data_IF_698283711578
#
_entry.id   IF_698283711578
#
_cell.length_a   1.000
_cell.length_b   1.000
_cell.length_c   1.000
_cell.angle_alpha   90.00
_cell.angle_beta   90.00
_cell.angle_gamma   90.00
#
_symmetry.space_group_name_H-M   'P 1'
#
loop_
_entity.id
_entity.type
_entity.pdbx_description
1 polymer ?
#
# COMPACT_ATOMS: atom_id res chain seq x y z
N UNK A 1 11.08 19.82 42.76
CA UNK A 1 9.90 20.28 43.08
C UNK A 1 9.75 21.66 42.52
N UNK A 2 9.76 22.06 41.50
CA UNK A 2 9.21 22.75 40.46
C UNK A 2 8.43 21.73 39.38
N UNK A 3 9.05 21.02 38.51
CA UNK A 3 8.78 20.13 37.61
C UNK A 3 7.23 19.74 37.91
N UNK A 4 7.23 19.12 39.16
CA UNK A 4 6.05 18.62 39.11
C UNK A 4 4.80 19.46 39.59
N UNK A 5 4.82 20.82 39.01
CA UNK A 5 4.07 21.62 39.40
C UNK A 5 3.55 22.14 38.31
N UNK A 6 4.31 22.04 36.81
CA UNK A 6 4.35 22.35 35.75
C UNK A 6 3.11 21.16 34.98
N UNK A 7 3.11 20.14 35.32
CA UNK A 7 2.35 19.21 34.53
C UNK A 7 2.66 18.75 33.11
N UNK A 8 1.96 18.73 32.04
CA UNK A 8 2.24 18.47 30.75
C UNK A 8 2.79 19.78 30.34
N UNK A 9 3.35 20.94 30.73
CA UNK A 9 4.03 21.31 30.27
C UNK A 9 5.57 21.83 30.84
N UNK A 10 6.04 20.56 31.70
CA UNK A 10 7.38 20.77 32.40
C UNK A 10 8.03 19.84 30.81
N UNK A 11 9.49 21.07 30.67
CA UNK A 11 10.21 20.44 29.76
C UNK A 11 11.29 18.82 30.41
N UNK A 12 10.76 17.97 28.95
CA UNK A 12 11.23 16.76 29.46
C UNK A 12 12.86 16.83 29.88
N UNK A 13 13.13 16.08 31.15
CA UNK A 13 14.45 16.56 31.54
C UNK A 13 15.72 16.12 30.17
N UNK A 14 17.00 16.66 30.79
CA UNK A 14 17.99 16.54 29.56
C UNK A 14 18.48 15.10 30.06
N UNK A 15 18.03 13.84 29.33
CA UNK A 15 18.61 12.78 29.40
C UNK A 15 17.37 11.90 29.44
N UNK A 16 15.99 12.16 29.51
CA UNK A 16 14.81 11.32 29.12
C UNK A 16 14.40 12.15 27.43
N UNK A 17 15.22 12.87 26.78
CA UNK A 17 14.80 12.98 25.67
C UNK A 17 15.52 11.61 25.28
N UNK A 18 14.18 10.72 24.01
CA UNK A 18 15.61 9.89 23.88
C UNK A 18 15.62 10.05 22.00
N UNK A 19 16.97 9.80 21.43
CA UNK A 19 17.37 10.03 20.35
C UNK A 19 16.28 9.14 19.34
N UNK A 20 16.03 9.67 18.12
CA UNK A 20 15.39 9.20 17.37
C UNK A 20 16.07 8.05 17.01
N UNK A 21 15.43 6.66 16.13
CA UNK A 21 16.30 5.61 15.52
C UNK A 21 15.31 5.75 13.82
N UNK A 22 15.79 6.59 13.18
CA UNK A 22 15.67 6.60 11.84
C UNK A 22 15.68 5.90 11.06
N UNK A 23 15.63 4.77 10.83
CA UNK A 23 16.00 4.14 9.25
C UNK A 23 15.84 4.73 7.74
N UNK A 24 17.19 5.27 7.37
CA UNK A 24 17.28 5.85 6.06
C UNK A 24 17.77 4.72 5.52
N UNK A 25 16.99 4.69 4.39
CA UNK A 25 17.16 3.77 3.18
C UNK A 25 18.03 4.68 2.36
N UNK A 26 19.65 4.08 1.95
CA UNK A 26 20.95 4.80 1.32
C UNK A 26 20.82 3.89 -0.04
N UNK A 27 21.69 3.05 0.35
CA UNK A 27 22.41 2.17 -0.71
C UNK A 27 21.03 0.96 -1.23
N UNK A 28 19.99 0.25 -0.19
CA UNK A 28 19.62 0.21 -0.70
C UNK A 28 17.69 -0.02 0.39
N UNK A 29 16.87 -0.85 -0.28
CA UNK A 29 15.84 -0.98 0.28
C UNK A 29 15.39 -1.50 1.73
N UNK A 30 15.27 -0.89 2.67
CA UNK A 30 15.12 -1.60 3.87
C UNK A 30 13.60 -2.05 4.00
N UNK A 31 13.33 -2.93 4.84
CA UNK A 31 12.16 -3.53 5.05
C UNK A 31 12.43 -3.98 6.79
N UNK A 32 10.67 -2.82 6.76
CA UNK A 32 10.49 -2.61 8.58
C UNK A 32 8.54 -3.41 8.63
N UNK A 33 8.62 -4.51 9.75
CA UNK A 33 7.82 -5.18 9.57
C UNK A 33 7.34 -5.04 11.02
N UNK A 34 6.02 -3.69 11.51
CA UNK A 34 5.59 -4.22 13.10
C UNK A 34 4.24 -3.52 12.32
N UNK A 35 3.93 -3.06 13.66
CA UNK A 35 2.08 -2.45 13.52
C UNK A 35 2.19 -0.90 13.37
N UNK A 36 1.78 -0.81 11.64
CA UNK A 36 2.08 0.32 11.16
C UNK A 36 0.95 1.59 11.27
N UNK A 37 0.92 2.32 11.28
CA UNK A 37 -0.70 3.39 11.19
C UNK A 37 -0.83 3.45 10.15
N UNK A 38 -2.31 3.28 9.72
CA UNK A 38 -3.39 3.00 8.44
C UNK A 38 -2.70 2.17 7.94
N UNK A 39 -2.17 0.94 7.86
CA UNK A 39 -1.01 0.00 7.38
C UNK A 39 -1.69 -1.46 8.01
N UNK A 40 -2.00 -1.36 9.24
CA UNK A 40 -1.90 -2.53 9.82
C UNK A 40 -1.43 -2.73 11.09
N UNK A 41 -1.63 -4.25 11.87
CA UNK A 41 -0.66 -5.04 12.40
C UNK A 41 0.35 -5.85 12.28
N UNK A 42 -0.02 -6.35 10.73
CA UNK A 42 0.64 -7.38 10.00
C UNK A 42 1.48 -6.47 8.70
N UNK A 43 1.57 -5.07 8.80
CA UNK A 43 1.92 -4.44 7.74
C UNK A 43 3.62 -4.26 7.58
N UNK A 44 3.78 -4.13 6.30
CA UNK A 44 5.20 -4.38 5.80
C UNK A 44 5.78 -3.00 5.34
N UNK A 45 6.18 -2.56 5.85
CA UNK A 45 6.56 -1.00 5.34
C UNK A 45 8.13 -0.73 4.39
N UNK A 46 7.98 -0.58 3.26
CA UNK A 46 9.43 -0.70 2.75
C UNK A 46 9.75 0.76 2.33
N UNK A 47 11.25 1.23 2.79
CA UNK A 47 11.37 2.20 2.20
C UNK A 47 12.97 2.26 1.21
N UNK A 48 13.09 2.83 0.24
CA UNK A 48 13.67 2.68 -0.96
C UNK A 48 14.88 4.37 -0.87
N UNK A 49 15.71 3.54 -1.66
CA UNK A 49 16.60 5.22 -1.77
C UNK A 49 16.34 6.19 -2.10
N UNK A 50 15.35 5.98 -3.19
CA UNK A 50 14.83 6.79 -4.39
C UNK A 50 13.65 7.83 -3.20
N UNK A 51 13.96 7.84 -1.76
CA UNK A 51 12.69 8.44 -1.12
C UNK A 51 11.03 8.20 -1.05
N UNK A 52 11.12 7.78 -1.75
CA UNK A 52 9.38 7.30 -1.73
C UNK A 52 9.15 6.23 -1.43
N UNK A 53 8.17 5.89 -0.36
CA UNK A 53 8.11 4.64 0.42
C UNK A 53 6.65 3.99 0.23
N UNK A 54 6.79 2.40 0.86
CA UNK A 54 5.12 2.19 0.93
C UNK A 54 5.15 1.38 1.93
N UNK A 55 3.55 0.96 2.63
CA UNK A 55 3.37 -0.14 3.34
C UNK A 55 2.10 -0.67 2.66
N UNK A 56 2.35 -1.96 3.00
CA UNK A 56 1.64 -2.83 2.32
C UNK A 56 1.24 -4.05 3.69
N UNK A 57 -0.19 -4.18 3.83
CA UNK A 57 -1.13 -4.88 4.47
C UNK A 57 -1.26 -6.47 4.24
N UNK A 58 -0.41 -7.24 4.97
CA UNK A 58 -0.39 -8.66 4.52
C UNK A 58 -1.92 -9.14 5.65
N UNK A 59 -2.41 -8.50 6.00
CA UNK A 59 -3.89 -8.77 6.38
C UNK A 59 -4.73 -9.58 5.54
N UNK A 60 -4.82 -8.15 4.52
CA UNK A 60 -5.62 -7.43 3.30
C UNK A 60 -5.03 -7.87 2.30
N UNK A 61 -3.71 -8.25 1.70
CA UNK A 61 -3.13 -8.22 0.40
C UNK A 61 -2.76 -6.78 -0.04
N UNK A 62 -2.94 -6.05 0.49
CA UNK A 62 -3.35 -4.34 0.12
C UNK A 62 -1.93 -3.72 -0.30
N UNK A 63 -2.05 -2.94 -1.46
CA UNK A 63 -1.23 -1.93 -1.12
C UNK A 63 -1.80 -0.19 -0.10
N UNK A 64 -1.58 -0.53 1.18
CA UNK A 64 -2.25 0.31 2.15
C UNK A 64 -1.06 1.55 2.13
N UNK A 65 -0.40 2.18 1.98
CA UNK A 65 0.22 3.09 2.14
C UNK A 65 1.18 4.03 1.20
N UNK A 66 1.35 5.14 0.53
CA UNK A 66 2.56 5.23 -0.04
C UNK A 66 2.97 6.73 0.35
N UNK A 67 4.34 7.02 0.55
CA UNK A 67 4.80 8.73 1.10
C UNK A 67 6.08 9.40 0.25
N UNK A 68 6.82 10.07 0.48
CA UNK A 68 7.98 10.89 0.65
C UNK A 68 8.63 11.04 1.48
N UNK A 69 9.93 11.30 1.14
CA UNK A 69 10.85 11.56 2.20
C UNK A 69 10.99 10.61 3.40
N UNK A 70 10.98 11.19 4.77
CA UNK A 70 11.35 10.37 5.78
C UNK A 70 10.73 9.12 5.67
N UNK A 71 11.54 7.66 6.16
CA UNK A 71 10.33 6.52 5.96
C UNK A 71 9.94 6.10 7.52
N UNK A 72 10.66 5.85 8.10
CA UNK A 72 9.87 5.70 9.41
C UNK A 72 11.09 5.65 10.39
N UNK A 73 10.50 6.05 11.99
CA UNK A 73 11.33 5.63 13.26
C UNK A 73 11.26 4.23 13.83
N UNK A 74 12.23 3.72 13.66
CA UNK A 74 11.95 2.63 14.87
C UNK A 74 12.19 2.33 16.08
N UNK A 75 12.04 3.25 16.44
CA UNK A 75 12.69 3.16 17.58
C UNK A 75 11.46 2.75 19.07
N UNK A 76 10.44 3.29 18.51
CA UNK A 76 8.76 2.63 18.88
C UNK A 76 8.78 1.22 19.41
N UNK A 77 9.02 0.73 18.31
CA UNK A 77 8.80 -1.31 18.54
C UNK A 77 10.68 -1.56 18.77
N UNK A 78 11.72 -0.95 18.82
CA UNK A 78 13.16 -1.84 19.11
C UNK A 78 13.13 -0.64 20.62
N UNK A 79 12.71 -0.63 21.13
CA UNK A 79 13.03 -0.15 22.61
C UNK A 79 11.69 -0.10 23.07
N UNK A 80 12.51 -0.75 24.66
CA UNK A 80 11.52 -1.74 25.78
C UNK A 80 10.21 -2.37 25.28
N UNK A 81 8.54 -1.86 25.32
CA UNK A 81 8.13 -3.15 24.98
C UNK A 81 7.40 -2.95 23.49
N UNK A 82 7.63 -1.98 22.82
CA UNK A 82 7.48 -2.13 21.19
C UNK A 82 5.32 -2.08 21.24
N UNK A 83 4.90 -1.07 22.21
CA UNK A 83 3.56 -0.91 22.13
C UNK A 83 2.86 0.28 21.41
N UNK A 84 1.86 0.26 20.23
CA UNK A 84 0.87 1.00 19.33
C UNK A 84 1.39 0.50 18.09
N UNK A 85 1.36 1.85 17.04
CA UNK A 85 1.62 2.06 15.69
C UNK A 85 2.48 2.78 15.63
N UNK A 86 3.09 2.83 14.41
CA UNK A 86 4.28 3.88 13.91
C UNK A 86 3.62 4.48 12.67
N UNK A 87 3.68 5.79 12.26
CA UNK A 87 3.23 6.22 11.37
C UNK A 87 4.91 6.30 10.00
N UNK A 88 4.25 6.77 9.00
CA UNK A 88 5.38 7.24 8.68
C UNK A 88 5.68 9.01 8.95
N UNK A 89 7.11 8.83 8.37
CA UNK A 89 7.38 10.22 9.31
C UNK A 89 7.79 11.09 7.43
N UNK A 90 7.27 10.54 6.66
CA UNK A 90 7.67 11.82 5.79
C UNK A 90 6.18 12.35 5.30
N UNK A 91 6.09 13.06 4.11
CA UNK A 91 4.96 13.98 3.66
C UNK A 91 4.44 13.13 2.18
N UNK A 92 3.39 14.30 2.07
CA UNK A 92 2.34 13.63 0.98
C UNK A 92 1.93 11.99 1.10
N UNK A 93 1.12 11.74 2.29
CA UNK A 93 1.05 10.49 2.61
C UNK A 93 -0.80 9.96 1.61
N UNK A 94 -0.56 9.04 0.87
CA UNK A 94 -1.52 8.39 0.21
C UNK A 94 -2.11 7.46 1.01
N UNK A 95 -2.92 7.26 1.05
CA UNK A 95 -3.76 6.21 1.88
C UNK A 95 -5.28 5.62 0.78
N UNK A 96 -4.52 4.00 0.43
CA UNK A 96 -6.15 3.06 -0.20
C UNK A 96 -6.87 2.44 0.38
N UNK A 97 -7.26 2.78 1.49
CA UNK A 97 -8.76 1.64 2.19
C UNK A 97 -8.36 0.75 2.94
N UNK A 98 -9.02 0.60 3.90
CA UNK A 98 -8.58 -0.54 4.25
C UNK A 98 -8.44 -2.29 4.27
N UNK A 99 -9.50 -2.02 2.93
CA UNK A 99 -9.99 -3.71 2.48
C UNK A 99 -9.42 -4.49 1.95
N UNK A 100 -9.47 -5.45 1.27
CA UNK A 100 -9.21 -6.54 0.97
C UNK A 100 -8.62 -5.74 -0.90
N UNK A 101 -7.54 -6.50 -1.26
CA UNK A 101 -7.35 -5.92 -2.91
C UNK A 101 -8.36 -6.87 -3.68
N UNK A 102 -8.44 -8.03 -3.70
CA UNK A 102 -9.22 -8.48 -4.45
C UNK A 102 -10.88 -9.07 -3.85
N UNK A 103 -11.48 -9.62 -4.82
CA UNK A 103 -12.74 -10.03 -4.03
C UNK A 103 -13.36 -10.91 -5.61
N UNK A 104 -14.40 -11.46 -5.23
CA UNK A 104 -15.26 -12.12 -6.12
C UNK A 104 -16.64 -11.21 -5.84
N UNK A 105 -17.35 -10.77 -6.77
CA UNK A 105 -18.30 -9.98 -6.79
C UNK A 105 -19.20 -10.87 -7.29
N UNK A 106 -20.84 -10.86 -7.06
CA UNK A 106 -22.25 -11.53 -7.63
C UNK A 106 -22.21 -10.49 -8.46
N UNK A 107 -22.31 -9.16 -8.45
CA UNK A 107 -23.18 -8.10 -8.97
C UNK A 107 -21.49 -6.92 -9.00
N UNK A 108 -21.84 -5.95 -9.82
CA UNK A 108 -21.31 -4.64 -9.84
C UNK A 108 -21.24 -3.78 -8.60
N UNK A 109 -22.87 -3.79 -8.07
CA UNK A 109 -23.58 -3.31 -7.34
C UNK A 109 -22.98 -3.36 -5.73
N UNK A 110 -22.80 -4.93 -5.60
CA UNK A 110 -21.92 -5.40 -4.07
C UNK A 110 -21.30 -4.64 -3.97
N UNK A 111 -21.35 -4.40 -2.62
CA UNK A 111 -20.43 -3.54 -1.73
C UNK A 111 -18.66 -4.67 -1.50
N UNK A 112 -17.76 -3.87 -1.56
CA UNK A 112 -16.54 -4.20 -0.94
C UNK A 112 -16.77 -5.20 0.08
N UNK A 113 -16.09 -6.31 0.55
CA UNK A 113 -15.80 -6.72 1.10
C UNK A 113 -14.86 -6.41 2.29
N UNK A 114 -15.29 -6.44 3.61
CA UNK A 114 -14.48 -5.20 4.72
C UNK A 114 -13.27 -6.23 4.87
N UNK A 115 -12.96 -7.15 4.79
CA UNK A 115 -11.94 -8.56 5.22
C UNK A 115 -11.81 -9.01 4.92
N UNK A 116 -10.40 -9.70 4.61
CA UNK A 116 -9.95 -10.42 3.66
C UNK A 116 -10.67 -12.09 4.02
N UNK A 117 -11.37 -13.00 3.22
CA UNK A 117 -11.63 -14.11 3.63
C UNK A 117 -10.48 -14.87 3.70
N UNK A 118 -10.57 -16.53 3.95
CA UNK A 118 -9.34 -17.57 4.20
C UNK A 118 -8.93 -17.45 2.84
N UNK A 119 -10.02 -17.74 1.72
CA UNK A 119 -8.83 -17.97 0.34
C UNK A 119 -7.94 -16.98 0.07
N UNK A 120 -7.94 -15.52 0.79
CA UNK A 120 -6.82 -14.60 0.37
C UNK A 120 -5.53 -14.81 1.60
N UNK A 121 -4.47 -15.34 1.24
CA UNK A 121 -3.36 -15.57 1.70
C UNK A 121 -2.02 -14.87 1.33
N UNK A 122 -1.31 -14.56 2.91
CA UNK A 122 -0.07 -14.05 2.46
C UNK A 122 0.98 -15.41 2.29
N UNK A 123 1.89 -15.24 0.98
CA UNK A 123 3.01 -16.37 1.41
C UNK A 123 4.08 -15.86 1.39
N UNK A 124 4.05 -14.96 1.88
CA UNK A 124 5.65 -14.29 1.74
C UNK A 124 6.47 -13.05 1.03
N UNK A 125 7.43 -12.61 0.98
CA UNK A 125 7.77 -11.84 -0.26
C UNK A 125 9.23 -12.21 -0.64
N UNK A 126 9.38 -12.64 -1.56
CA UNK A 126 11.23 -12.42 -2.23
C UNK A 126 11.63 -11.62 -2.86
N UNK A 127 13.07 -11.61 -2.43
CA UNK A 127 13.87 -9.88 -2.51
C UNK A 127 14.22 -10.26 -4.11
N UNK A 128 14.36 -9.13 -4.79
CA UNK A 128 14.93 -9.39 -6.55
C UNK A 128 16.56 -9.13 -6.22
N UNK A 129 17.36 -8.52 -7.28
CA UNK A 129 18.51 -8.16 -6.80
C UNK A 129 18.84 -7.02 -6.61
N UNK A 130 18.06 -6.01 -6.33
CA UNK A 130 18.27 -4.89 -5.68
C UNK A 130 17.44 -4.35 -4.26
N UNK A 131 17.44 -5.93 -3.74
CA UNK A 131 16.65 -6.08 -2.55
C UNK A 131 15.44 -5.40 -2.45
N UNK A 132 14.62 -4.84 -3.36
CA UNK A 132 13.38 -4.85 -3.70
C UNK A 132 12.29 -6.13 -3.28
N UNK A 133 11.30 -5.79 -2.23
CA UNK A 133 10.66 -7.41 -2.22
C UNK A 133 9.54 -7.19 -3.34
N UNK A 134 9.27 -8.62 -4.05
CA UNK A 134 8.11 -8.80 -4.41
C UNK A 134 6.96 -10.00 -3.51
N UNK A 135 5.76 -9.33 -3.10
CA UNK A 135 5.28 -9.51 -2.36
C UNK A 135 4.02 -10.96 -3.07
N UNK A 136 4.10 -11.47 -2.30
CA UNK A 136 3.86 -13.13 -3.02
C UNK A 136 1.87 -13.87 -1.80
N UNK A 137 1.58 -14.04 -2.54
CA UNK A 137 -0.23 -13.90 -2.20
C UNK A 137 -1.08 -14.86 -3.25
N UNK A 138 -1.59 -15.85 -2.56
CA UNK A 138 -2.85 -16.52 -3.45
C UNK A 138 -4.04 -15.96 -3.03
N UNK A 139 -4.94 -16.01 -4.05
CA UNK A 139 -6.08 -15.63 -3.82
C UNK A 139 -7.25 -16.67 -4.35
N UNK A 140 -8.00 -17.53 -3.99
CA UNK A 140 -8.61 -19.02 -4.63
C UNK A 140 -7.95 -19.45 -5.20
N UNK A 141 -7.63 -19.60 -6.45
CA UNK A 141 -6.91 -20.86 -7.70
C UNK A 141 -6.08 -20.02 -7.88
N UNK A 142 -5.41 -18.67 -7.66
CA UNK A 142 -4.58 -17.55 -8.18
C UNK A 142 -3.34 -17.54 -7.54
N UNK A 143 -2.12 -17.63 -7.79
CA UNK A 143 -1.12 -17.17 -7.00
C UNK A 143 -0.73 -15.77 -7.56
N UNK A 144 -0.34 -15.01 -7.10
CA UNK A 144 -0.28 -13.40 -7.06
C UNK A 144 1.43 -13.04 -6.50
N UNK A 145 1.85 -12.49 -7.82
CA UNK A 145 3.43 -11.63 -7.23
C UNK A 145 2.86 -10.20 -7.74
N UNK A 146 2.90 -9.70 -6.80
CA UNK A 146 3.51 -7.96 -6.73
C UNK A 146 4.47 -6.59 -6.50
N UNK A 147 4.67 -6.54 -7.28
CA UNK A 147 6.28 -5.96 -7.40
C UNK A 147 5.93 -4.62 -7.08
N UNK A 148 6.38 -3.71 -6.39
CA UNK A 148 6.48 -2.22 -6.32
C UNK A 148 8.47 -1.43 -6.62
N UNK A 149 7.80 -0.18 -7.84
CA UNK A 149 9.68 -0.35 -7.87
C UNK A 149 9.31 1.20 -8.46
N UNK A 150 10.20 2.25 -6.86
CA UNK A 150 10.05 3.42 -7.95
C UNK A 150 10.57 3.82 -9.10
N UNK A 151 10.49 5.37 -9.91
CA UNK A 151 10.82 5.61 -10.94
C UNK A 151 11.68 6.54 -10.45
N UNK A 152 13.00 6.62 -10.66
CA UNK A 152 14.27 7.14 -10.51
C UNK A 152 13.55 9.30 -10.92
N UNK A 153 14.02 10.17 -9.94
CA UNK A 153 14.18 11.21 -10.17
C UNK A 153 13.33 11.81 -8.73
N UNK A 154 14.20 13.17 -8.27
CA UNK A 154 14.10 13.77 -7.19
C UNK A 154 12.85 14.67 -6.77
N UNK A 155 12.12 15.23 -8.02
CA UNK A 155 10.74 15.45 -8.06
C UNK A 155 9.57 14.73 -8.49
N UNK A 156 10.01 13.38 -8.21
CA UNK A 156 8.80 12.46 -8.46
C UNK A 156 8.39 12.13 -7.10
N UNK A 157 7.07 11.36 -7.15
CA UNK A 157 6.16 11.07 -6.31
C UNK A 157 5.40 9.49 -7.03
N UNK A 158 6.51 8.75 -7.84
CA UNK A 158 6.32 7.89 -8.57
C UNK A 158 6.30 6.30 -8.12
N UNK A 159 5.72 5.45 -8.20
CA UNK A 159 5.74 3.97 -7.83
C UNK A 159 5.26 3.46 -9.62
N UNK A 160 5.95 2.32 -9.96
CA UNK A 160 5.39 1.45 -10.92
C UNK A 160 5.23 0.51 -10.19
N UNK A 161 4.07 -0.29 -10.40
CA UNK A 161 3.55 -1.90 -9.48
C UNK A 161 3.37 -2.06 -10.70
N UNK A 162 3.40 -3.61 -10.82
CA UNK A 162 3.54 -4.68 -11.52
C UNK A 162 2.71 -6.08 -10.69
N UNK A 163 1.34 -6.61 -10.96
CA UNK A 163 0.99 -7.22 -10.68
C UNK A 163 0.98 -8.52 -11.41
N UNK A 164 1.64 -9.78 -10.89
CA UNK A 164 1.46 -10.76 -11.63
C UNK A 164 0.51 -11.76 -11.49
N UNK A 165 -0.49 -12.20 -12.16
CA UNK A 165 -1.61 -13.54 -11.57
C UNK A 165 -1.00 -14.71 -12.28
N UNK A 166 -1.33 -15.83 -11.96
CA UNK A 166 -1.58 -16.99 -12.83
C UNK A 166 -2.32 -17.77 -11.98
N UNK A 167 -3.20 -18.36 -12.75
CA UNK A 167 -4.45 -18.72 -12.11
C UNK A 167 -4.45 -20.09 -13.03
N UNK A 168 -4.82 -21.10 -12.37
CA UNK A 168 -4.70 -22.44 -12.22
C UNK A 168 -6.24 -23.28 -13.27
N UNK A 169 -7.26 -22.42 -12.78
CA UNK A 169 -8.16 -22.76 -13.09
C UNK A 169 -9.02 -21.42 -13.53
N UNK A 170 -10.45 -20.83 -14.49
CA UNK A 170 -10.92 -20.46 -15.04
C UNK A 170 -11.58 -19.65 -13.73
N UNK A 171 -11.89 -18.51 -13.52
CA UNK A 171 -12.38 -17.72 -12.49
C UNK A 171 -13.23 -16.14 -12.61
N UNK A 172 -14.72 -16.31 -12.59
CA UNK A 172 -15.82 -15.34 -12.99
C UNK A 172 -15.61 -14.63 -12.19
N UNK A 173 -16.15 -13.21 -12.24
CA UNK A 173 -16.37 -11.77 -11.59
C UNK A 173 -15.13 -12.06 -10.47
N UNK A 174 -14.12 -11.87 -11.03
CA UNK A 174 -13.06 -11.33 -10.18
C UNK A 174 -12.27 -10.01 -10.20
N UNK A 175 -12.63 -9.40 -9.27
CA UNK A 175 -12.10 -7.71 -9.33
C UNK A 175 -10.85 -7.57 -8.44
N UNK A 176 -10.12 -6.93 -8.88
CA UNK A 176 -8.70 -6.10 -8.58
C UNK A 176 -9.24 -4.89 -8.06
N UNK A 177 -9.37 -4.40 -6.96
CA UNK A 177 -9.79 -2.44 -6.73
C UNK A 177 -8.31 -1.84 -6.33
N UNK A 178 -8.18 -0.96 -6.80
CA UNK A 178 -6.90 -0.17 -6.84
C UNK A 178 -6.63 0.88 -6.18
N UNK A 179 -7.95 1.36 -5.62
CA UNK A 179 -8.03 2.70 -4.48
C UNK A 179 -9.58 3.37 -4.34
N UNK A 180 -9.89 3.88 -3.57
CA UNK A 180 -11.09 4.51 -3.30
C UNK A 180 -11.10 6.03 -3.40
N UNK A 181 -12.26 6.70 -3.35
CA UNK A 181 -11.83 8.04 -3.14
C UNK A 181 -13.46 8.89 -2.71
N UNK A 182 -13.72 9.57 -2.19
CA UNK A 182 -14.65 10.34 -2.97
C UNK A 182 -15.39 11.14 -4.37
N UNK A 183 -14.72 11.67 -5.00
CA UNK A 183 -14.38 11.52 -6.61
C UNK A 183 -13.38 10.97 -7.46
N UNK A 184 -13.55 9.97 -8.09
CA UNK A 184 -11.85 9.21 -9.58
C UNK A 184 -12.78 9.99 -10.40
N UNK A 185 -11.82 10.79 -11.22
CA UNK A 185 -12.58 11.16 -12.60
C UNK A 185 -11.08 10.11 -13.45
N UNK A 186 -11.92 9.82 -14.49
CA UNK A 186 -11.04 9.32 -15.79
C UNK A 186 -10.54 11.16 -16.79
N UNK A 187 -9.62 10.54 -17.05
CA UNK A 187 -8.75 12.21 -17.73
C UNK A 187 -9.24 11.59 -19.44
N UNK A 188 -9.64 12.05 -20.30
CA UNK A 188 -10.47 12.11 -21.82
C UNK A 188 -8.97 12.12 -22.39
N UNK A 189 -7.99 12.57 -22.03
CA UNK A 189 -6.97 12.76 -23.20
C UNK A 189 -5.87 11.78 -23.33
N UNK A 190 -5.29 10.95 -21.64
CA UNK A 190 -4.63 10.42 -21.55
C UNK A 190 -4.96 9.02 -20.93
N UNK A 191 -6.17 9.32 -20.45
CA UNK A 191 -6.83 7.99 -19.95
C UNK A 191 -6.29 7.14 -18.56
N UNK A 192 -6.10 8.56 -18.16
CA UNK A 192 -5.46 8.14 -16.12
C UNK A 192 -6.96 8.68 -15.30
N UNK A 193 -6.75 7.96 -14.11
CA UNK A 193 -7.70 7.88 -13.49
C UNK A 193 -7.63 8.71 -12.04
N UNK A 194 -7.83 10.10 -12.09
CA UNK A 194 -7.44 11.47 -11.18
C UNK A 194 -8.40 11.15 -9.57
N UNK A 195 -8.10 10.82 -8.92
CA UNK A 195 -8.83 10.89 -7.43
C UNK A 195 -8.47 12.42 -6.81
N UNK A 196 -9.49 12.04 -6.16
CA UNK A 196 -9.75 13.85 -5.02
C UNK A 196 -8.97 14.09 -4.32
N UNK A 197 -8.15 12.90 -3.56
CA UNK A 197 -6.67 13.23 -2.71
C UNK A 197 -5.96 13.59 -3.83
N UNK A 198 -5.85 13.42 -5.13
CA UNK A 198 -4.66 14.16 -5.83
C UNK A 198 -3.79 12.92 -6.37
N UNK A 199 -3.88 11.85 -5.71
CA UNK A 199 -3.55 10.61 -6.76
C UNK A 199 -4.18 10.39 -7.71
N UNK A 200 -2.88 10.30 -8.88
CA UNK A 200 -3.08 9.70 -10.10
C UNK A 200 -2.58 8.30 -10.64
N UNK A 201 -3.52 7.61 -10.87
CA UNK A 201 -3.38 6.02 -11.65
C UNK A 201 -3.14 6.24 -13.12
N UNK A 202 -2.71 5.63 -13.43
CA UNK A 202 -2.32 5.37 -15.15
C UNK A 202 -2.18 3.57 -14.99
N UNK A 203 -3.21 2.96 -15.68
CA UNK A 203 -3.09 1.56 -16.42
C UNK A 203 -3.44 1.52 -17.74
N UNK A 204 -2.53 -0.07 -18.42
CA UNK A 204 -3.02 -0.19 -19.91
C UNK A 204 -4.73 -0.61 -19.68
N UNK A 205 -5.31 0.10 -20.98
CA UNK A 205 -6.77 0.01 -21.72
C UNK A 205 -7.16 -1.24 -21.39
N UNK A 206 -6.34 -2.23 -21.81
CA UNK A 206 -6.17 -3.72 -22.28
C UNK A 206 -7.06 -4.27 -20.82
N UNK A 207 -6.63 -3.50 -19.69
CA UNK A 207 -7.05 -4.07 -18.43
C UNK A 207 -8.59 -3.52 -18.27
N UNK A 208 -8.98 -2.78 -18.87
CA UNK A 208 -10.49 -2.64 -18.75
C UNK A 208 -11.24 -1.89 -17.42
N UNK A 209 -10.09 -0.88 -17.29
CA UNK A 209 -10.35 -0.45 -15.80
C UNK A 209 -11.57 0.46 -15.89
N UNK A 210 -12.41 0.26 -14.53
CA UNK A 210 -13.70 1.15 -14.34
C UNK A 210 -13.77 1.40 -13.24
N UNK A 211 -14.55 3.21 -13.18
CA UNK A 211 -14.62 3.41 -12.12
C UNK A 211 -16.08 3.36 -12.21
N UNK A 212 -16.66 2.75 -10.16
CA UNK A 212 -18.21 2.48 -10.30
C UNK A 212 -18.35 3.68 -8.76
N UNK A 213 -20.04 3.85 -8.61
CA UNK A 213 -20.05 4.42 -7.32
C UNK A 213 -20.96 3.61 -6.36
N UNK A 214 -20.40 3.13 -5.15
CA UNK A 214 -20.85 2.69 -4.09
C UNK A 214 -20.76 2.83 -2.90
N UNK A 215 -21.94 2.68 -2.02
CA UNK A 215 -22.14 3.83 -0.68
C UNK A 215 -21.87 5.52 -0.45
N UNK A 216 -21.71 5.73 -2.14
CA UNK A 216 -21.23 7.54 -1.53
C UNK A 216 -19.78 7.70 -1.96
N UNK A 217 -18.74 6.39 -1.95
CA UNK A 217 -17.66 6.37 -2.70
C UNK A 217 -17.49 6.32 -3.82
N UNK A 218 -16.18 6.41 -5.05
CA UNK A 218 -16.20 5.93 -5.87
C UNK A 218 -14.90 4.74 -6.06
N UNK A 219 -15.10 3.68 -6.73
CA UNK A 219 -13.65 2.73 -6.85
C UNK A 219 -13.41 2.61 -8.10
N UNK A 220 -12.20 2.65 -8.04
CA UNK A 220 -11.80 2.16 -9.18
C UNK A 220 -11.27 0.58 -9.17
N UNK A 221 -11.99 -0.12 -10.14
CA UNK A 221 -11.57 -1.65 -10.40
C UNK A 221 -11.13 -2.12 -11.59
N UNK A 222 -10.52 -3.13 -11.67
CA UNK A 222 -9.86 -3.73 -12.36
C UNK A 222 -11.04 -5.33 -12.62
N UNK A 223 -11.33 -5.20 -13.74
CA UNK A 223 -12.12 -6.81 -13.78
C UNK A 223 -10.98 -8.06 -14.47
N UNK A 224 -10.83 -8.87 -14.10
CA UNK A 224 -9.80 -10.44 -13.77
C UNK A 224 -10.93 -11.42 -14.88
N UNK A 225 -10.47 -11.37 -15.98
CA UNK A 225 -10.67 -12.49 -17.01
C UNK A 225 -9.74 -13.28 -16.56
N UNK A 226 -9.30 -14.22 -15.43
CA UNK A 226 -8.74 -15.37 -14.39
C UNK A 226 -9.32 -16.48 -15.79
N UNK A 227 -8.45 -16.93 -16.92
CA UNK A 227 -8.63 -18.22 -17.71
C UNK A 227 -7.64 -18.80 -17.18
N UNK A 228 -7.19 -20.34 -17.34
CA UNK A 228 -5.82 -20.75 -17.11
C UNK A 228 -4.50 -20.35 -17.77
N UNK A 229 -3.78 -19.88 -17.66
CA UNK A 229 -2.64 -19.33 -17.36
C UNK A 229 -2.06 -18.40 -16.45
N UNK A 230 -1.30 -16.94 -17.17
CA UNK A 230 -0.58 -15.74 -16.90
C UNK A 230 -1.43 -14.45 -17.04
N UNK A 231 -1.64 -13.59 -16.16
CA UNK A 231 -1.73 -11.94 -16.89
C UNK A 231 -0.93 -11.15 -16.07
N UNK A 232 -0.60 -10.23 -16.85
CA UNK A 232 0.17 -8.98 -16.12
C UNK A 232 -0.47 -7.68 -16.20
N UNK A 233 -0.62 -6.86 -15.04
CA UNK A 233 -1.19 -5.43 -15.10
C UNK A 233 0.12 -4.69 -14.67
N UNK A 234 0.62 -3.89 -15.02
CA UNK A 234 1.44 -2.55 -14.56
C UNK A 234 0.41 -1.51 -14.49
N UNK A 235 0.48 -1.10 -13.74
CA UNK A 235 0.30 0.55 -12.94
C UNK A 235 1.22 1.33 -12.65
N UNK A 236 0.72 3.05 -12.36
CA UNK A 236 2.02 3.54 -12.14
C UNK A 236 1.08 4.52 -11.50
N UNK A 237 1.49 4.75 -10.03
CA UNK A 237 0.80 5.60 -9.16
C UNK A 237 1.63 7.02 -9.35
N UNK A 238 0.56 8.58 -9.25
CA UNK A 238 1.56 9.73 -9.19
C UNK A 238 0.80 10.61 -8.48
N UNK A 239 1.92 11.06 -7.15
CA UNK A 239 0.68 11.84 -6.22
C UNK A 239 1.34 13.25 -5.67
#
# INVERSE_FOLDING_TARGET
WEYLWDGNRARIPAGLTTDPMELIPVDEPIIYRNFIQDAGSRAIAVGYPETVHLAFDANQMRLALLWKGAFIDARRHWTGRGQGFEGPQGTNVVSFGDEPAFAVLADINQAWPKQAGDELQFRGYRLDAQRRPEFLYSFQRAEIADKFVPVDGLSKTVFQRTVQIRANESMQNVYFRLGTAPSIQRDPTNGAFQFSSGLTVTLPAKAAPLVRQVGGESELLVPLQLTDGQQSIQIRYDW
#
